data_IF_173251560646
#
_entry.id   IF_173251560646
#
_cell.length_a   1.000
_cell.length_b   1.000
_cell.length_c   1.000
_cell.angle_alpha   90.00
_cell.angle_beta   90.00
_cell.angle_gamma   90.00
#
_symmetry.space_group_name_H-M   'P 1'
#
loop_
_entity.id
_entity.type
_entity.pdbx_description
1 polymer ?
#
# COMPACT_ATOMS: atom_id res chain seq x y z
N UNK A 1 -9.67 13.83 -24.33
CA UNK A 1 -9.98 13.64 -22.78
C UNK A 1 -11.37 14.83 -22.55
N UNK A 2 -12.82 13.84 -22.39
CA UNK A 2 -13.53 14.82 -21.76
C UNK A 2 -13.35 15.06 -20.31
N UNK A 3 -13.41 16.84 -19.95
CA UNK A 3 -13.21 17.41 -18.85
C UNK A 3 -14.59 16.41 -18.04
N UNK A 4 -14.68 15.13 -17.32
CA UNK A 4 -15.57 15.48 -16.55
C UNK A 4 -15.99 16.41 -15.77
N UNK A 5 -17.28 17.23 -16.21
CA UNK A 5 -17.99 18.15 -15.46
C UNK A 5 -18.07 18.19 -14.01
N UNK A 6 -17.94 18.79 -13.34
CA UNK A 6 -18.02 18.20 -11.48
C UNK A 6 -19.27 17.98 -11.17
N UNK A 7 -19.44 16.82 -10.24
CA UNK A 7 -20.57 16.16 -9.87
C UNK A 7 -21.72 16.96 -9.06
N UNK A 8 -22.59 17.21 -9.08
CA UNK A 8 -23.60 18.18 -8.47
C UNK A 8 -23.49 17.67 -7.22
N UNK A 9 -23.76 18.52 -6.25
CA UNK A 9 -23.47 18.60 -4.73
C UNK A 9 -25.00 18.24 -4.86
N UNK A 10 -24.84 17.69 -2.94
CA UNK A 10 -23.83 16.94 -2.08
C UNK A 10 -23.25 15.91 -2.70
N UNK A 11 -22.04 14.97 -2.74
CA UNK A 11 -21.82 13.85 -2.62
C UNK A 11 -20.75 13.77 -1.22
N UNK A 12 -20.65 12.19 -1.26
CA UNK A 12 -20.32 11.39 -0.43
C UNK A 12 -18.99 11.29 -0.46
N UNK A 13 -17.72 11.23 0.23
CA UNK A 13 -16.20 10.43 0.18
C UNK A 13 -16.66 9.45 1.59
N UNK A 14 -16.58 8.15 0.90
CA UNK A 14 -15.81 6.86 2.24
C UNK A 14 -14.97 6.28 2.07
N UNK A 15 -13.99 5.82 3.35
CA UNK A 15 -13.16 5.33 3.69
C UNK A 15 -13.39 4.09 4.54
N UNK A 16 -13.19 2.52 3.56
CA UNK A 16 -13.89 1.74 4.11
C UNK A 16 -12.38 1.13 4.33
N UNK A 17 -12.38 0.05 5.40
CA UNK A 17 -10.98 -0.76 6.06
C UNK A 17 -11.19 -1.94 5.24
N UNK A 18 -11.09 -2.81 4.50
CA UNK A 18 -11.25 -4.11 4.22
C UNK A 18 -10.04 -4.82 4.82
N UNK A 19 -8.88 -4.78 4.56
CA UNK A 19 -8.04 -5.30 5.90
C UNK A 19 -7.08 -5.07 6.14
N UNK A 20 -6.48 -5.17 7.32
CA UNK A 20 -6.85 -5.64 8.22
C UNK A 20 -7.91 -5.59 9.21
N UNK A 21 -8.32 -6.17 9.41
CA UNK A 21 -9.59 -6.30 10.58
C UNK A 21 -9.58 -6.13 12.21
N UNK A 22 -10.06 -5.19 12.61
CA UNK A 22 -9.94 -4.97 14.29
C UNK A 22 -10.16 -6.58 14.93
N UNK A 23 -9.66 -6.76 15.91
CA UNK A 23 -9.51 -8.05 16.82
C UNK A 23 -9.49 -9.49 16.59
N UNK A 24 -8.94 -9.27 14.92
CA UNK A 24 -8.47 -10.48 14.55
C UNK A 24 -7.15 -10.49 15.02
N UNK A 25 -6.46 -11.90 14.68
CA UNK A 25 -5.41 -12.50 14.85
C UNK A 25 -5.05 -13.20 13.48
N UNK A 26 -3.50 -12.44 12.99
CA UNK A 26 -3.51 -13.14 11.94
C UNK A 26 -2.16 -14.10 11.88
N UNK A 27 -1.46 -14.54 10.63
CA UNK A 27 -0.11 -15.01 10.80
C UNK A 27 0.76 -14.14 10.09
N UNK A 28 1.95 -14.26 10.75
CA UNK A 28 2.90 -12.94 10.24
C UNK A 28 3.29 -13.54 8.89
N UNK A 29 2.98 -13.32 7.85
CA UNK A 29 2.81 -13.31 6.67
C UNK A 29 3.84 -12.23 5.69
N UNK A 30 4.60 -12.51 4.51
CA UNK A 30 5.25 -11.43 3.67
C UNK A 30 4.87 -12.17 2.15
N UNK A 31 4.63 -10.57 1.52
CA UNK A 31 4.03 -9.70 2.48
C UNK A 31 2.48 -9.64 2.86
N UNK A 32 2.36 -8.41 4.08
CA UNK A 32 1.36 -8.62 4.98
C UNK A 32 0.37 -7.07 3.91
N UNK A 33 -0.90 -7.62 3.74
CA UNK A 33 -1.92 -6.42 2.57
C UNK A 33 -2.22 -5.43 3.94
N UNK A 34 -2.19 -4.74 3.46
CA UNK A 34 -3.20 -3.06 4.11
C UNK A 34 -4.00 -2.50 3.06
N UNK A 35 -5.63 -2.39 3.06
CA UNK A 35 -6.39 -2.55 2.23
C UNK A 35 -7.38 -1.99 2.25
N UNK A 36 -7.63 -0.85 1.88
CA UNK A 36 -8.74 0.04 2.06
C UNK A 36 -9.83 0.28 0.51
N UNK A 37 -10.42 0.68 0.52
CA UNK A 37 -11.34 1.10 -0.59
C UNK A 37 -12.34 2.35 -0.33
N UNK A 38 -11.99 3.14 -1.59
CA UNK A 38 -12.26 4.87 -1.50
C UNK A 38 -13.72 4.62 -2.45
N UNK A 39 -14.87 5.40 -1.88
CA UNK A 39 -15.65 5.61 -2.48
C UNK A 39 -16.22 6.84 -2.50
N UNK A 40 -16.53 7.42 -3.81
CA UNK A 40 -16.40 8.88 -4.39
C UNK A 40 -15.05 9.95 -4.83
N UNK A 41 -14.24 8.46 -5.08
CA UNK A 41 -12.67 9.38 -4.72
C UNK A 41 -13.01 9.65 -6.24
N UNK A 42 -13.48 9.19 -7.07
CA UNK A 42 -13.13 10.46 -8.72
C UNK A 42 -13.81 11.35 -8.59
N UNK A 43 -15.58 12.22 -7.79
CA UNK A 43 -15.85 12.98 -7.73
C UNK A 43 -15.17 14.06 -6.56
N UNK A 44 -14.03 13.65 -5.61
CA UNK A 44 -13.42 14.06 -5.06
C UNK A 44 -12.49 14.59 -5.00
N UNK A 45 -11.56 14.14 -6.27
CA UNK A 45 -10.24 14.35 -6.68
C UNK A 45 -10.01 15.43 -7.32
N UNK A 46 -11.03 16.30 -8.06
CA UNK A 46 -11.28 17.68 -7.73
C UNK A 46 -10.37 18.81 -6.56
N UNK A 47 -10.67 18.30 -5.92
CA UNK A 47 -11.14 18.97 -4.56
C UNK A 47 -9.53 17.92 -3.32
N UNK A 48 -8.58 17.61 -4.03
CA UNK A 48 -7.51 17.57 -3.76
C UNK A 48 -7.69 17.11 -1.48
N UNK A 49 -8.06 16.00 -1.84
CA UNK A 49 -8.03 15.29 -0.29
C UNK A 49 -6.71 14.27 -0.37
N UNK A 50 -6.45 13.68 0.94
CA UNK A 50 -5.58 13.43 1.23
C UNK A 50 -5.50 12.22 2.32
N UNK A 51 -5.17 10.87 1.90
CA UNK A 51 -5.44 9.97 2.92
C UNK A 51 -3.76 9.41 2.91
N UNK A 52 -3.51 8.96 4.55
CA UNK A 52 -2.76 8.67 5.31
C UNK A 52 -2.74 7.26 5.87
N UNK A 53 -1.90 6.92 5.90
CA UNK A 53 -1.82 5.17 6.68
C UNK A 53 -0.52 5.17 7.46
N UNK A 54 -0.40 4.27 8.76
CA UNK A 54 0.55 4.03 9.48
C UNK A 54 0.50 2.56 10.27
N UNK A 55 1.17 1.65 10.69
CA UNK A 55 1.07 0.78 11.28
C UNK A 55 2.01 0.41 11.72
N UNK A 56 2.45 -0.04 12.86
CA UNK A 56 2.77 0.29 14.41
C UNK A 56 3.07 -0.56 14.97
N UNK A 57 3.96 -1.81 15.70
CA UNK A 57 3.95 -2.88 16.49
C UNK A 57 3.86 -2.62 17.75
N UNK A 58 3.13 -3.37 18.66
CA UNK A 58 3.87 -3.02 20.48
C UNK A 58 5.02 -2.81 20.88
N UNK A 59 5.53 -2.32 21.78
CA UNK A 59 6.90 -1.91 21.66
C UNK A 59 6.54 -1.66 24.23
N UNK A 60 7.61 -2.23 24.60
CA UNK A 60 7.82 -2.18 26.12
C UNK A 60 8.68 -0.68 26.04
N UNK A 61 8.12 -0.33 27.66
CA UNK A 61 8.75 1.29 27.76
C UNK A 61 10.29 0.38 28.42
N UNK A 62 11.16 1.67 28.33
CA UNK A 62 11.46 2.62 27.38
C UNK A 62 11.35 2.17 26.12
N UNK A 63 11.01 3.29 25.36
CA UNK A 63 11.53 2.90 23.81
C UNK A 63 12.90 3.50 23.83
N UNK A 64 13.01 2.77 22.71
CA UNK A 64 14.65 3.15 21.69
C UNK A 64 13.34 3.33 20.06
N UNK A 65 13.44 4.49 19.51
CA UNK A 65 12.89 4.60 18.24
C UNK A 65 13.02 4.29 17.38
N UNK A 66 14.14 3.99 17.05
CA UNK A 66 14.79 3.14 16.25
C UNK A 66 14.64 1.68 16.06
N UNK A 67 14.05 1.15 17.02
CA UNK A 67 13.69 -0.43 17.14
C UNK A 67 12.30 -0.67 16.54
N UNK A 68 11.40 0.24 16.54
CA UNK A 68 9.85 0.45 16.15
C UNK A 68 9.63 -0.19 14.34
N UNK A 69 8.89 -1.33 14.40
CA UNK A 69 8.71 -1.71 13.80
C UNK A 69 7.06 -0.68 13.15
N UNK A 70 7.73 -0.02 12.28
CA UNK A 70 7.16 1.04 11.36
C UNK A 70 7.01 1.15 10.28
N UNK A 71 5.66 1.20 9.27
CA UNK A 71 5.40 1.27 7.84
C UNK A 71 4.23 2.47 7.60
N UNK A 72 4.25 3.57 6.82
CA UNK A 72 3.45 4.11 6.23
C UNK A 72 3.50 4.84 5.06
N UNK A 73 2.54 5.00 4.69
CA UNK A 73 2.08 5.72 3.09
C UNK A 73 0.72 6.57 3.14
N UNK A 74 0.32 7.02 2.08
CA UNK A 74 -0.12 8.22 1.14
C UNK A 74 -0.91 7.94 0.18
N UNK A 75 -2.08 8.39 0.13
CA UNK A 75 -2.51 8.77 -1.07
C UNK A 75 -3.12 10.07 -1.37
N UNK A 76 -3.05 10.69 -2.40
CA UNK A 76 -2.02 10.27 -3.76
C UNK A 76 -0.16 10.04 -3.49
N UNK A 77 0.24 8.96 -4.00
CA UNK A 77 1.54 9.05 -4.29
C UNK A 77 2.36 9.92 -4.14
N UNK A 78 1.91 11.51 -4.88
CA UNK A 78 3.07 12.59 -5.11
C UNK A 78 2.65 13.55 -3.92
N UNK A 79 3.88 14.27 -3.36
CA UNK A 79 3.76 15.27 -2.56
C UNK A 79 3.14 16.44 -2.54
N UNK A 80 2.61 16.43 -3.52
CA UNK A 80 2.10 18.06 -4.44
C UNK A 80 1.10 17.35 -5.51
N UNK A 81 -0.76 18.47 -5.49
CA UNK A 81 -1.86 18.07 -6.36
C UNK A 81 -1.14 18.46 -7.79
N UNK A 82 -0.83 17.17 -8.72
CA UNK A 82 -0.69 17.32 -10.06
C UNK A 82 -2.36 17.88 -10.46
N UNK A 83 -2.82 18.83 -11.28
CA UNK A 83 -4.16 19.01 -11.80
C UNK A 83 -3.54 17.79 -12.79
N UNK A 84 -3.82 16.55 -12.72
CA UNK A 84 -4.02 15.35 -12.99
C UNK A 84 -5.38 14.12 -12.69
N UNK A 85 -5.66 14.18 -14.09
CA UNK A 85 -6.74 13.13 -14.00
C UNK A 85 -5.97 12.27 -13.30
N UNK A 86 -6.66 11.28 -12.05
CA UNK A 86 -6.52 10.03 -11.97
C UNK A 86 -7.23 9.17 -12.89
N UNK A 87 -6.54 8.62 -13.78
CA UNK A 87 -7.53 7.47 -14.81
C UNK A 87 -8.98 7.46 -13.63
N UNK A 88 -9.83 7.65 -13.94
CA UNK A 88 -11.08 7.75 -13.43
C UNK A 88 -11.08 6.79 -12.79
N UNK A 89 -11.11 6.32 -10.97
CA UNK A 89 -10.68 5.16 -10.62
C UNK A 89 -12.13 4.46 -10.71
N UNK A 90 -12.09 3.62 -11.21
CA UNK A 90 -13.13 2.47 -11.21
C UNK A 90 -13.43 2.33 -9.38
N UNK A 91 -14.90 2.45 -9.50
CA UNK A 91 -15.96 2.58 -8.20
C UNK A 91 -15.53 1.60 -7.95
N UNK A 92 -15.49 1.08 -6.37
CA UNK A 92 -14.74 2.24 -5.50
C UNK A 92 -13.21 1.63 -5.61
N UNK A 93 -12.37 3.16 -5.32
CA UNK A 93 -10.88 2.95 -5.68
C UNK A 93 -10.60 2.26 -4.77
N UNK A 94 -9.52 1.10 -5.13
CA UNK A 94 -8.75 0.30 -3.98
C UNK A 94 -7.42 0.65 -3.63
N UNK A 95 -7.29 1.32 -2.54
CA UNK A 95 -5.79 1.38 -2.17
C UNK A 95 -5.29 0.21 -1.50
N UNK A 96 -4.09 -0.76 -1.81
CA UNK A 96 -3.42 -1.49 -1.89
C UNK A 96 -2.14 -1.70 -1.46
N UNK A 97 -1.68 -2.04 -0.19
CA UNK A 97 -0.25 -2.14 0.17
C UNK A 97 0.24 -3.41 0.96
N UNK A 98 1.28 -3.92 0.27
CA UNK A 98 2.11 -4.97 1.08
C UNK A 98 3.26 -3.80 1.88
N UNK A 99 3.59 -5.01 3.38
CA UNK A 99 4.68 -4.55 3.72
C UNK A 99 5.50 -5.78 4.67
N UNK A 100 6.44 -5.37 4.66
CA UNK A 100 7.15 -6.52 5.68
C UNK A 100 7.62 -6.57 7.02
N UNK A 101 6.71 -5.76 7.33
CA UNK A 101 6.63 -5.44 8.78
C UNK A 101 6.41 -7.16 9.76
N UNK A 102 5.76 -7.25 9.13
CA UNK A 102 5.13 -8.41 9.97
C UNK A 102 5.88 -9.61 10.33
N UNK A 103 6.73 -10.17 8.93
CA UNK A 103 7.33 -11.61 9.12
C UNK A 103 8.58 -10.69 9.91
N UNK A 104 9.23 -11.34 10.60
CA UNK A 104 10.39 -11.54 11.70
C UNK A 104 9.97 -10.54 12.78
N UNK A 105 9.19 -10.03 12.59
CA UNK A 105 8.48 -9.41 14.30
C UNK A 105 8.70 -10.12 15.48
N UNK A 106 9.16 -9.62 16.63
CA UNK A 106 8.92 -9.82 17.87
C UNK A 106 7.33 -9.42 18.43
N UNK A 107 6.66 -8.01 17.44
CA UNK A 107 5.58 -7.60 17.79
C UNK A 107 4.42 -8.76 17.68
N UNK A 108 3.27 -8.86 18.83
CA UNK A 108 2.18 -10.11 18.33
C UNK A 108 1.28 -8.71 18.37
N UNK A 109 1.16 -7.67 18.72
CA UNK A 109 0.11 -6.52 18.90
C UNK A 109 0.47 -4.99 18.20
N UNK A 110 -0.71 -5.03 17.06
CA UNK A 110 -0.09 -3.84 16.28
C UNK A 110 -1.56 -2.91 15.82
N UNK A 111 -0.85 -1.67 15.83
CA UNK A 111 -2.02 -0.35 15.80
C UNK A 111 -1.65 -0.07 14.25
N UNK A 112 -3.09 0.05 13.51
CA UNK A 112 -3.22 0.87 12.68
C UNK A 112 -3.77 2.12 12.61
N UNK A 113 -2.99 3.51 12.48
CA UNK A 113 -4.17 4.41 12.51
C UNK A 113 -3.87 5.29 11.09
N UNK A 114 -5.13 6.04 10.37
CA UNK A 114 -5.21 7.08 9.46
C UNK A 114 -5.31 8.17 9.75
N UNK A 115 -5.32 8.77 8.47
CA UNK A 115 -5.87 10.09 8.30
C UNK A 115 -6.52 10.98 6.97
N UNK A 116 -7.58 11.48 6.85
CA UNK A 116 -8.03 11.56 5.88
C UNK A 116 -8.08 13.46 6.37
N UNK A 117 -7.36 13.85 5.18
CA UNK A 117 -7.31 15.62 4.87
C UNK A 117 -8.00 16.35 4.01
N UNK A 118 -9.14 16.89 3.85
CA UNK A 118 -9.18 17.83 3.08
C UNK A 118 -9.46 19.26 3.02
N UNK A 119 -8.78 20.12 1.81
CA UNK A 119 -8.51 20.99 2.04
C UNK A 119 -9.99 21.98 1.74
N UNK A 120 -10.35 22.43 2.77
CA UNK A 120 -11.81 23.33 3.17
C UNK A 120 -11.47 24.57 3.41
N UNK A 121 -11.08 25.56 3.35
CA UNK A 121 -10.85 26.75 3.58
C UNK A 121 -10.44 27.60 2.70
N UNK A 122 -11.84 28.17 3.04
CA UNK A 122 -12.54 29.54 1.88
C UNK A 122 -12.06 31.25 2.49
N UNK A 123 -11.80 31.29 3.62
CA UNK A 123 -11.90 31.87 4.30
C UNK A 123 -10.44 32.99 4.83
N UNK A 124 -10.01 34.53 4.64
CA UNK A 124 -9.15 34.80 4.98
C UNK A 124 -8.30 35.05 5.78
N UNK A 125 -9.21 34.72 6.91
CA UNK A 125 -9.05 34.64 8.55
C UNK A 125 -8.62 33.52 8.85
N UNK A 126 -9.19 32.72 8.34
CA UNK A 126 -8.66 31.12 8.63
C UNK A 126 -7.46 30.33 8.45
N UNK A 127 -6.62 31.12 7.29
CA UNK A 127 -5.79 30.18 6.23
C UNK A 127 -4.95 29.33 7.48
N UNK A 128 -4.91 28.30 6.33
CA UNK A 128 -4.17 26.97 7.09
C UNK A 128 -4.61 26.05 7.87
N UNK A 129 -6.16 26.27 8.20
CA UNK A 129 -7.02 25.34 8.43
C UNK A 129 -6.99 23.98 7.44
N UNK A 130 -7.09 22.72 7.74
CA UNK A 130 -8.08 21.81 6.61
C UNK A 130 -9.13 21.03 7.52
N UNK A 131 -9.87 20.63 7.02
CA UNK A 131 -10.58 19.45 7.69
C UNK A 131 -9.77 18.06 8.05
N UNK A 132 -9.45 17.87 8.94
CA UNK A 132 -8.65 16.61 9.14
C UNK A 132 -9.22 15.54 10.06
N UNK A 133 -9.64 14.53 9.59
CA UNK A 133 -10.02 13.28 10.59
C UNK A 133 -9.03 11.88 10.84
N UNK A 134 -8.66 11.64 12.13
CA UNK A 134 -7.84 10.65 12.51
C UNK A 134 -9.21 9.37 12.62
N UNK A 135 -8.69 8.06 12.90
CA UNK A 135 -8.95 6.96 13.07
C UNK A 135 -7.16 6.11 13.88
N UNK A 136 -8.18 4.96 14.34
CA UNK A 136 -6.78 3.85 14.51
C UNK A 136 -7.86 2.33 14.89
N UNK A 137 -7.01 1.23 14.65
CA UNK A 137 -7.79 0.51 15.31
C UNK A 137 -6.64 -0.78 15.75
N UNK A 138 -7.01 -1.61 16.81
CA UNK A 138 -5.76 -3.31 16.39
C UNK A 138 -6.04 -4.15 15.92
N UNK A 139 -5.21 -4.94 15.67
CA UNK A 139 -5.09 -6.69 15.65
C UNK A 139 -4.05 -7.21 16.10
N UNK A 140 -3.91 -8.29 15.86
CA UNK A 140 -2.76 -9.31 16.53
C UNK A 140 -1.96 -10.19 15.23
N UNK A 141 -0.58 -10.37 15.60
CA UNK A 141 -0.24 -11.46 14.82
C UNK A 141 0.21 -12.52 15.75
N UNK A 142 0.27 -13.79 15.23
CA UNK A 142 0.32 -15.29 15.66
C UNK A 142 0.91 -16.52 14.99
N UNK A 143 1.74 -17.36 15.02
CA UNK A 143 1.87 -18.38 14.09
C UNK A 143 0.77 -19.39 13.87
N UNK A 144 -0.45 -18.97 14.86
CA UNK A 144 -1.63 -19.86 15.05
C UNK A 144 -2.54 -19.03 14.19
N UNK A 145 -2.52 -17.94 14.37
CA UNK A 145 -3.32 -16.63 13.63
C UNK A 145 -4.15 -17.31 11.93
N UNK A 146 -5.13 -16.35 11.73
CA UNK A 146 -5.44 -16.64 10.22
C UNK A 146 -4.74 -16.22 9.38
N UNK A 147 -4.80 -16.67 8.12
CA UNK A 147 -4.26 -16.31 6.78
C UNK A 147 -4.60 -15.03 6.47
N UNK A 148 -4.21 -14.00 5.45
CA UNK A 148 -4.81 -12.70 4.92
C UNK A 148 -5.95 -13.35 4.07
N UNK A 149 -7.13 -13.02 4.25
CA UNK A 149 -8.12 -13.43 3.28
C UNK A 149 -9.12 -12.02 3.35
N UNK A 150 -9.21 -11.49 2.21
CA UNK A 150 -10.65 -10.50 1.67
C UNK A 150 -11.90 -11.25 1.51
N UNK A 151 -12.10 -12.52 1.18
CA UNK A 151 -13.15 -13.31 0.84
C UNK A 151 -13.63 -14.05 2.12
N UNK A 152 -15.17 -13.67 2.09
CA UNK A 152 -16.09 -14.36 3.19
C UNK A 152 -16.19 -13.36 3.94
N UNK A 153 -15.40 -12.46 4.26
CA UNK A 153 -15.52 -11.60 5.60
C UNK A 153 -16.44 -10.66 5.76
N UNK A 154 -17.01 -10.59 7.06
CA UNK A 154 -18.23 -9.20 7.03
C UNK A 154 -17.27 -8.15 6.03
N UNK A 155 -19.09 -7.53 6.05
CA UNK A 155 -18.58 -6.08 5.02
C UNK A 155 -17.43 -5.15 5.47
N UNK A 156 -16.41 -4.34 4.69
CA UNK A 156 -15.77 -3.58 4.99
C UNK A 156 -15.68 -2.79 6.08
N UNK A 157 -14.94 -2.29 6.74
CA UNK A 157 -15.57 -1.25 7.65
C UNK A 157 -15.23 0.18 7.75
N UNK A 158 -16.10 1.24 7.44
CA UNK A 158 -16.29 2.23 6.97
C UNK A 158 -15.66 3.05 8.33
N UNK A 159 -14.42 3.89 7.99
CA UNK A 159 -13.44 4.31 9.14
C UNK A 159 -13.60 5.67 9.21
N UNK A 160 -13.74 5.83 8.03
CA UNK A 160 -14.44 7.74 7.97
C UNK A 160 -15.74 7.82 6.54
N UNK A 161 -16.20 9.00 6.68
CA UNK A 161 -17.67 9.25 5.87
C UNK A 161 -17.09 10.53 5.92
N UNK A 162 -17.11 11.11 4.72
CA UNK A 162 -17.54 12.91 4.55
C UNK A 162 -18.17 13.03 3.84
N UNK A 163 -19.00 14.30 4.07
CA UNK A 163 -19.84 14.47 2.94
C UNK A 163 -19.32 15.87 2.15
N UNK A 164 -19.28 16.29 0.96
CA UNK A 164 -18.76 17.27 -0.02
C UNK A 164 -20.27 18.11 0.19
N UNK A 165 -20.55 19.51 0.82
CA UNK A 165 -21.73 20.04 0.56
C UNK A 165 -21.74 21.01 -0.60
N UNK A 166 -21.03 21.97 -0.96
CA UNK A 166 -20.72 22.97 -1.78
C UNK A 166 -18.95 23.04 -1.96
N UNK A 167 -18.80 23.65 -3.55
CA UNK A 167 -17.74 24.14 -3.76
C UNK A 167 -18.09 25.46 -4.26
N UNK A 168 -16.88 26.27 -3.40
CA UNK A 168 -16.72 27.92 -3.19
C UNK A 168 -15.23 27.91 -4.49
N UNK A 169 -15.64 29.69 -4.31
CA UNK A 169 -14.11 29.69 -5.47
C UNK A 169 -13.02 30.36 -4.16
N UNK A 170 -11.84 30.00 -4.41
CA UNK A 170 -10.77 30.19 -3.15
C UNK A 170 -10.69 31.85 -3.81
N UNK A 171 -10.53 32.69 -2.90
CA UNK A 171 -10.51 34.25 -2.92
C UNK A 171 -8.99 34.37 -3.29
N UNK A 172 -8.93 35.50 -4.71
CA UNK A 172 -7.60 35.87 -5.51
C UNK A 172 -6.46 36.19 -4.79
N UNK A 173 -6.74 37.06 -3.48
CA UNK A 173 -5.84 37.20 -2.72
C UNK A 173 -5.30 36.03 -1.65
N UNK A 174 -5.76 34.95 -1.44
CA UNK A 174 -5.29 33.77 -1.05
C UNK A 174 -3.88 33.76 -2.01
N UNK A 175 -2.71 33.72 -1.51
CA UNK A 175 -1.29 33.57 -2.25
C UNK A 175 -0.47 32.45 -1.71
N UNK A 176 -0.50 32.20 -0.39
CA UNK A 176 0.35 31.46 0.68
C UNK A 176 -0.53 29.84 0.52
N UNK A 177 -0.07 28.91 0.24
CA UNK A 177 -0.84 27.63 0.50
C UNK A 177 -2.31 27.09 -0.50
N UNK A 178 -2.12 28.51 -1.38
CA UNK A 178 -3.74 27.83 -2.28
C UNK A 178 -3.10 27.04 -3.22
N UNK A 179 -3.62 25.65 -2.61
CA UNK A 179 -3.19 24.51 -3.63
C UNK A 179 -4.56 24.19 -4.78
N UNK A 180 -5.38 24.81 -4.52
CA UNK A 180 -6.98 24.77 -5.58
C UNK A 180 -7.59 26.00 -5.80
N UNK A 181 -7.82 26.58 -6.81
CA UNK A 181 -8.97 27.55 -7.20
C UNK A 181 -10.34 26.91 -6.63
N UNK A 182 -10.72 25.86 -6.35
CA UNK A 182 -12.04 25.46 -5.64
C UNK A 182 -11.78 25.39 -4.08
N UNK A 183 -12.96 25.95 -3.42
CA UNK A 183 -13.08 25.19 -1.47
C UNK A 183 -14.16 24.90 -1.30
N UNK A 184 -14.07 23.35 -0.96
CA UNK A 184 -15.33 22.66 -0.76
C UNK A 184 -15.66 22.59 1.15
N UNK A 185 -16.80 23.21 1.05
CA UNK A 185 -17.48 23.04 2.34
C UNK A 185 -17.87 21.63 2.84
N UNK A 186 -17.69 21.27 3.58
CA UNK A 186 -17.70 19.20 4.35
C UNK A 186 -18.31 19.31 5.87
N UNK A 187 -18.79 18.02 5.53
CA UNK A 187 -19.33 17.70 7.19
C UNK A 187 -19.40 16.28 6.93
N UNK A 188 -18.63 15.94 8.74
CA UNK A 188 -18.79 14.14 9.14
C UNK A 188 -20.39 13.96 9.63
N UNK A 189 -21.10 15.05 10.27
CA UNK A 189 -22.65 14.71 10.51
C UNK A 189 -23.65 14.14 10.40
N UNK A 190 -23.74 13.61 8.55
CA UNK A 190 -24.88 13.66 8.53
C UNK A 190 -24.52 12.19 7.28
N UNK A 191 -23.83 11.86 7.37
CA UNK A 191 -23.29 10.79 6.34
C UNK A 191 -22.93 9.18 6.67
N UNK A 192 -23.77 7.90 6.15
CA UNK A 192 -23.17 7.03 6.41
C UNK A 192 -22.92 6.32 5.15
N UNK A 193 -21.92 5.44 4.79
CA UNK A 193 -22.01 4.81 3.24
C UNK A 193 -22.53 3.45 3.60
N UNK A 194 -22.88 2.73 2.51
CA UNK A 194 -22.76 1.56 2.97
C UNK A 194 -22.34 0.33 1.87
N UNK A 195 -20.88 0.03 3.39
CA UNK A 195 -19.33 -0.22 2.95
C UNK A 195 -19.98 -1.93 2.56
N UNK A 196 -21.21 -2.67 2.56
CA UNK A 196 -21.83 -3.65 2.39
C UNK A 196 -21.94 -3.57 1.29
N UNK A 197 -22.21 -2.74 0.44
CA UNK A 197 -22.04 -3.29 -1.06
C UNK A 197 -20.18 -3.08 -2.06
N UNK A 198 -19.70 -2.63 -1.20
CA UNK A 198 -18.30 -2.85 -2.15
C UNK A 198 -17.80 -4.31 -2.13
N UNK A 199 -17.93 -4.49 -2.92
CA UNK A 199 -17.30 -6.35 -3.74
C UNK A 199 -16.01 -6.82 -3.29
N UNK A 200 -15.99 -7.13 -2.41
CA UNK A 200 -14.64 -7.87 -1.82
C UNK A 200 -14.40 -9.30 -2.03
N UNK A 201 -15.04 -9.38 -3.57
CA UNK A 201 -15.05 -11.07 -4.24
C UNK A 201 -13.49 -11.10 -4.92
N UNK A 202 -13.85 -12.28 -6.32
CA UNK A 202 -12.46 -12.90 -6.67
C UNK A 202 -12.15 -11.42 -7.15
N UNK A 203 -12.36 -10.84 -7.73
CA UNK A 203 -11.64 -9.05 -8.65
C UNK A 203 -10.46 -9.02 -7.36
N UNK A 204 -10.89 -8.14 -6.35
CA UNK A 204 -10.20 -7.72 -5.28
C UNK A 204 -9.10 -8.63 -4.91
N UNK A 205 -9.69 -9.87 -4.64
CA UNK A 205 -8.59 -11.08 -4.21
C UNK A 205 -7.32 -11.06 -5.13
N UNK A 206 -7.74 -11.32 -6.69
CA UNK A 206 -6.55 -10.84 -7.77
C UNK A 206 -5.68 -9.71 -7.41
N UNK A 207 -6.52 -8.26 -7.39
CA UNK A 207 -5.91 -7.14 -7.37
C UNK A 207 -4.91 -7.37 -5.92
N UNK A 208 -5.23 -8.06 -4.42
CA UNK A 208 -4.51 -7.94 -3.80
C UNK A 208 -3.47 -8.87 -4.11
N UNK A 209 -3.56 -10.17 -4.22
CA UNK A 209 -2.34 -11.28 -4.97
C UNK A 209 -1.28 -10.16 -5.83
N UNK A 210 -1.61 -9.83 -6.87
CA UNK A 210 -1.02 -9.18 -7.98
C UNK A 210 -0.29 -7.96 -6.87
N UNK A 211 -0.51 -7.17 -6.10
CA UNK A 211 0.02 -6.35 -5.63
C UNK A 211 1.00 -6.75 -4.32
N UNK A 212 1.01 -8.35 -3.65
CA UNK A 212 1.72 -8.70 -2.79
C UNK A 212 2.70 -8.86 -3.55
N UNK A 213 2.89 -9.88 -4.43
CA UNK A 213 3.58 -10.24 -5.71
C UNK A 213 4.76 -9.27 -5.92
N UNK A 214 3.79 -8.06 -6.72
CA UNK A 214 4.68 -7.02 -7.19
C UNK A 214 5.20 -6.56 -6.24
N UNK A 215 4.99 -6.64 -4.86
CA UNK A 215 5.75 -5.93 -3.33
C UNK A 215 6.66 -6.63 -2.97
N UNK A 216 6.89 -7.73 -3.00
CA UNK A 216 7.92 -9.05 -2.81
C UNK A 216 8.98 -9.18 -4.15
N UNK A 217 8.41 -8.62 -5.21
CA UNK A 217 9.51 -8.41 -6.42
C UNK A 217 8.89 -10.22 -7.00
N UNK A 218 7.58 -10.98 -7.16
CA UNK A 218 7.50 -11.92 -7.93
C UNK A 218 7.14 -12.02 -8.94
N UNK A 219 7.30 -13.19 -9.72
CA UNK A 219 6.09 -13.43 -11.02
C UNK A 219 4.97 -13.51 -10.78
N UNK A 220 4.39 -12.79 -11.64
CA UNK A 220 2.83 -12.50 -11.11
C UNK A 220 2.25 -13.75 -11.36
N UNK A 221 2.63 -14.89 -12.24
CA UNK A 221 2.10 -15.94 -11.97
C UNK A 221 2.31 -17.14 -10.73
N UNK A 222 2.39 -16.79 -9.88
CA UNK A 222 3.13 -17.12 -8.35
C UNK A 222 1.43 -17.24 -7.28
N UNK A 223 1.37 -17.90 -6.66
CA UNK A 223 0.27 -17.86 -5.53
C UNK A 223 0.86 -17.13 -4.32
N UNK A 224 -0.27 -15.85 -3.49
CA UNK A 224 -0.40 -15.24 -2.06
C UNK A 224 -1.03 -15.24 -1.75
N UNK A 225 -1.51 -15.83 -0.16
CA UNK A 225 -0.46 -15.96 0.56
C UNK A 225 0.59 -17.20 0.53
N UNK A 226 2.26 -17.00 0.80
CA UNK A 226 2.66 -18.27 0.22
C UNK A 226 3.66 -18.40 1.52
N UNK A 227 3.28 -18.78 2.37
CA UNK A 227 4.11 -19.13 3.80
C UNK A 227 5.32 -20.54 3.51
N UNK A 228 5.29 -20.81 2.75
CA UNK A 228 6.55 -22.07 2.61
C UNK A 228 7.49 -21.40 1.41
N UNK A 229 7.63 -20.63 0.49
CA UNK A 229 8.52 -19.80 -0.57
C UNK A 229 8.76 -18.33 -0.19
N UNK A 230 7.81 -17.24 0.26
CA UNK A 230 7.75 -15.83 0.77
C UNK A 230 7.96 -16.00 2.21
N UNK A 231 9.13 -15.55 2.80
CA UNK A 231 9.78 -15.50 4.22
C UNK A 231 10.52 -14.34 4.06
N UNK A 232 10.10 -13.47 3.31
CA UNK A 232 11.09 -12.25 3.15
C UNK A 232 11.09 -11.57 2.07
N UNK A 233 11.67 -10.03 1.47
CA UNK A 233 12.13 -9.38 0.51
C UNK A 233 13.18 -9.99 -0.36
N UNK A 234 13.83 -11.18 0.33
CA UNK A 234 14.70 -11.31 -0.48
C UNK A 234 14.21 -13.24 -0.92
N UNK A 235 12.79 -13.37 -0.65
CA UNK A 235 12.57 -14.92 -0.71
C UNK A 235 12.41 -15.02 -2.60
N UNK A 236 11.63 -14.13 -3.10
CA UNK A 236 11.53 -14.45 -4.69
C UNK A 236 13.09 -14.12 -5.78
N UNK A 237 13.88 -13.12 -5.06
CA UNK A 237 15.16 -12.98 -5.61
C UNK A 237 16.08 -14.22 -6.07
N UNK A 238 15.89 -14.90 -4.95
CA UNK A 238 16.04 -16.00 -4.52
C UNK A 238 15.84 -17.16 -5.24
N UNK A 239 14.33 -17.24 -5.26
CA UNK A 239 13.09 -18.57 -5.92
C UNK A 239 13.27 -18.13 -7.52
N UNK A 240 13.56 -16.95 -8.25
CA UNK A 240 13.85 -16.55 -9.22
C UNK A 240 14.72 -15.62 -9.86
N UNK A 241 15.80 -16.17 -9.66
CA UNK A 241 17.04 -15.22 -9.86
C UNK A 241 16.82 -14.44 -11.59
N UNK A 242 17.14 -13.50 -11.72
CA UNK A 242 16.84 -12.85 -12.66
C UNK A 242 18.35 -13.33 -13.85
N UNK A 243 18.12 -14.07 -15.05
CA UNK A 243 19.25 -14.09 -15.73
C UNK A 243 20.61 -13.64 -15.60
N UNK A 244 21.40 -13.76 -15.47
CA UNK A 244 22.67 -13.19 -15.37
C UNK A 244 22.91 -12.50 -16.87
N UNK A 245 22.63 -11.10 -16.44
CA UNK A 245 23.01 -10.17 -17.82
C UNK A 245 24.24 -10.93 -18.28
N UNK A 246 24.47 -11.34 -19.68
CA UNK A 246 25.56 -11.77 -20.48
C UNK A 246 26.95 -11.21 -20.46
N UNK A 247 27.46 -10.54 -19.75
CA UNK A 247 28.37 -9.48 -19.36
C UNK A 247 29.39 -10.21 -18.60
N UNK A 248 29.29 -10.75 -18.02
CA UNK A 248 30.26 -11.74 -17.17
C UNK A 248 31.55 -13.06 -18.04
N UNK A 249 30.95 -12.93 -19.39
CA UNK A 249 31.53 -13.90 -20.26
C UNK A 249 33.33 -13.05 -20.75
N UNK A 250 33.10 -12.01 -20.52
CA UNK A 250 34.45 -11.32 -20.76
C UNK A 250 35.88 -11.07 -19.54
N UNK A 251 35.40 -11.64 -18.21
CA UNK A 251 36.12 -11.08 -17.40
C UNK A 251 37.07 -12.46 -17.05
N UNK A 252 36.70 -13.35 -17.43
CA UNK A 252 37.41 -14.94 -17.22
C UNK A 252 38.72 -15.19 -18.47
N UNK A 253 38.65 -14.62 -19.71
CA UNK A 253 39.66 -14.33 -20.32
C UNK A 253 40.87 -13.60 -20.30
N UNK A 254 41.50 -13.19 -18.80
CA UNK A 254 42.56 -12.90 -18.68
C UNK A 254 43.50 -13.59 -17.32
N UNK A 255 42.54 -14.08 -17.00
CA UNK A 255 43.30 -14.74 -15.71
C UNK A 255 43.79 -16.73 -15.91
N UNK A 256 43.19 -17.40 -17.03
CA UNK A 256 43.78 -18.47 -17.22
C UNK A 256 44.79 -18.57 -17.99
N UNK A 257 46.30 -18.00 -17.70
CA UNK A 257 48.04 -17.93 -18.37
C UNK A 257 48.76 -18.78 -17.12
N UNK A 258 47.86 -19.52 -15.88
CA UNK A 258 48.98 -19.85 -15.20
C UNK A 258 48.94 -21.23 -14.65
N UNK A 259 49.61 -21.83 -15.07
CA UNK A 259 50.38 -23.94 -15.22
C UNK A 259 49.17 -24.49 -15.03
N UNK A 260 49.42 -25.77 -15.82
CA UNK A 260 50.07 -26.85 -15.06
C UNK A 260 49.98 -27.82 -16.69
N UNK A 261 51.21 -27.81 -17.17
CA UNK A 261 51.14 -29.66 -17.55
C UNK A 261 52.00 -30.41 -16.45
N UNK A 262 51.32 -31.49 -15.81
CA UNK A 262 51.90 -32.54 -15.64
C UNK A 262 50.65 -33.66 -15.23
N UNK A 263 50.69 -34.88 -16.21
CA UNK A 263 50.44 -36.18 -15.58
C UNK A 263 49.35 -37.18 -16.65
N UNK A 264 49.82 -37.42 -18.02
CA UNK A 264 49.48 -38.73 -18.12
C UNK A 264 49.87 -39.64 -17.87
N UNK A 265 50.61 -40.52 -17.10
CA UNK A 265 50.84 -42.39 -17.07
C UNK A 265 49.35 -42.76 -17.04
N UNK A 266 49.60 -44.06 -17.51
CA UNK A 266 49.33 -45.50 -17.29
C UNK A 266 49.19 -45.86 -18.55
N UNK A 267 50.50 -46.60 -18.95
CA UNK A 267 50.49 -48.36 -19.15
C UNK A 267 49.79 -48.88 -20.01
N UNK A 268 51.12 -49.88 -21.25
CA UNK A 268 50.42 -51.13 -21.71
C UNK A 268 51.28 -51.77 -22.31
N UNK A 269 51.83 -52.88 -22.07
CA UNK A 269 52.66 -53.74 -22.89
C UNK A 269 53.94 -54.38 -23.56
N UNK A 270 54.53 -54.68 -23.62
CA UNK A 270 55.50 -56.08 -24.04
C UNK A 270 56.51 -56.17 -25.41
N UNK A 271 56.96 -56.25 -25.31
CA UNK A 271 58.24 -57.22 -25.73
C UNK A 271 57.80 -57.89 -27.11
N UNK A 272 58.57 -57.45 -28.28
CA UNK A 272 59.71 -58.31 -29.07
C UNK A 272 60.55 -57.52 -29.39
#
# INVERSE_FOLDING_TARGET
MQVRESSEFPFDLGVNLIFPRPNETYRPIYPFPVVFAITGAAEAWPYQFRFTWRLEGNHSWPMHIDDRPLDSGWLPEKNLFTEGQLEPAEEPYHFIVGTGLLVNSTSTEWMLDWRLEVSDVCDPEEYGKSYSRAGQMNFSSSPSGSLPSTSGKPCPLEVLHLRFLENKTTPEDVKKYRYSNSCVVVTDQEGSGDPCKIDTGSKLKSLVTAKMLETASCPTNQSWPDEENLLGPESCSFLYPEPAEEDAANILSHSMAFWVALGAIVFGFCIV
#
